data_IF_745144612850
#
_entry.id   IF_745144612850
#
_cell.length_a   1.000
_cell.length_b   1.000
_cell.length_c   1.000
_cell.angle_alpha   90.00
_cell.angle_beta   90.00
_cell.angle_gamma   90.00
#
_symmetry.space_group_name_H-M   'P 1'
#
loop_
_entity.id
_entity.type
_entity.pdbx_description
1 polymer ?
#
# COMPACT_ATOMS: atom_id res chain seq x y z
N UNK A 1 3.71 12.78 -3.80
CA UNK A 1 2.52 13.32 -4.43
C UNK A 1 1.08 12.11 -3.75
N UNK A 2 0.54 12.97 -3.25
CA UNK A 2 -1.12 12.42 -2.76
C UNK A 2 -1.72 12.02 -4.21
N UNK A 3 -1.77 10.72 -4.36
CA UNK A 3 -2.42 10.44 -5.32
C UNK A 3 -4.47 10.37 -4.65
N UNK A 4 -5.35 10.94 -5.79
CA UNK A 4 -7.01 10.46 -5.68
C UNK A 4 -7.11 9.47 -6.76
N UNK A 5 -8.68 9.36 -7.02
CA UNK A 5 -9.15 8.83 -7.45
C UNK A 5 -9.21 9.02 -8.83
N UNK A 6 -9.03 10.15 -9.29
CA UNK A 6 -9.11 10.87 -10.69
C UNK A 6 -7.65 10.66 -11.45
N UNK A 7 -6.64 10.67 -10.57
CA UNK A 7 -5.86 10.69 -10.82
C UNK A 7 -5.24 9.69 -12.49
N UNK A 8 -4.59 9.97 -13.54
CA UNK A 8 -4.59 8.84 -14.50
C UNK A 8 -3.50 7.46 -14.32
N UNK A 9 -4.75 7.02 -14.71
CA UNK A 9 -4.09 5.11 -14.10
C UNK A 9 -2.80 5.04 -14.86
N UNK A 10 -1.71 4.48 -14.38
CA UNK A 10 -0.45 4.62 -14.69
C UNK A 10 -0.44 2.77 -14.12
N UNK A 11 0.13 2.08 -15.36
CA UNK A 11 0.86 0.89 -15.34
C UNK A 11 2.10 0.79 -15.74
N UNK A 12 2.98 -0.48 -15.32
CA UNK A 12 4.61 -0.43 -15.73
C UNK A 12 4.49 -1.46 -16.44
N UNK A 13 5.56 -1.53 -17.35
CA UNK A 13 5.63 -2.17 -18.47
C UNK A 13 6.01 -3.88 -18.34
N UNK A 14 7.37 -4.09 -17.10
CA UNK A 14 7.44 -4.60 -16.90
C UNK A 14 8.02 -5.42 -15.32
N UNK A 15 6.66 -4.98 -14.94
CA UNK A 15 5.47 -5.59 -13.43
C UNK A 15 4.60 -5.58 -13.71
N UNK A 16 4.24 -6.78 -13.95
CA UNK A 16 3.03 -7.96 -14.57
C UNK A 16 1.74 -7.28 -13.38
N UNK A 17 2.49 -7.23 -12.15
CA UNK A 17 1.24 -7.11 -11.12
C UNK A 17 0.53 -5.64 -11.54
N UNK A 18 1.20 -4.23 -11.79
CA UNK A 18 0.85 -2.88 -12.14
C UNK A 18 0.13 -3.00 -13.58
N UNK A 19 0.80 -3.85 -14.11
CA UNK A 19 0.12 -4.14 -15.77
C UNK A 19 -1.46 -4.64 -15.75
N UNK A 20 -1.53 -5.76 -15.47
CA UNK A 20 -2.65 -6.61 -14.46
C UNK A 20 -3.91 -5.37 -14.02
N UNK A 21 -3.32 -4.49 -12.62
CA UNK A 21 -4.17 -3.55 -12.37
C UNK A 21 -4.87 -2.85 -13.03
N UNK A 22 -3.74 -1.88 -14.09
CA UNK A 22 -4.24 -1.27 -15.14
C UNK A 22 -5.26 -2.15 -15.84
N UNK A 23 -4.73 -3.19 -17.04
CA UNK A 23 -5.90 -3.62 -17.44
C UNK A 23 -7.32 -4.39 -16.85
N UNK A 24 -7.59 -4.60 -15.80
CA UNK A 24 -8.64 -4.39 -14.81
C UNK A 24 -9.16 -3.47 -14.69
N UNK A 25 -8.65 -2.33 -14.63
CA UNK A 25 -9.58 -0.99 -14.25
C UNK A 25 -9.90 -0.56 -15.58
N UNK A 26 -9.63 -0.32 -16.75
CA UNK A 26 -9.76 -0.39 -18.09
C UNK A 26 -10.74 -1.31 -18.42
N UNK A 27 -10.71 -2.78 -17.98
CA UNK A 27 -11.91 -3.18 -18.51
C UNK A 27 -13.03 -3.07 -17.95
N UNK A 28 -12.74 -2.24 -16.76
CA UNK A 28 -14.22 -2.48 -15.78
C UNK A 28 -14.71 -0.82 -16.15
N UNK A 29 -13.54 0.27 -16.59
CA UNK A 29 -14.74 1.28 -17.36
C UNK A 29 -15.25 1.34 -18.52
N UNK A 30 -14.73 0.55 -19.40
CA UNK A 30 -15.69 -0.51 -20.58
C UNK A 30 -16.54 -0.76 -20.70
N UNK A 31 -16.67 -1.93 -19.38
CA UNK A 31 -17.81 -2.10 -18.92
C UNK A 31 -19.10 -1.24 -18.39
N UNK A 32 -18.17 -0.15 -17.83
CA UNK A 32 -19.67 1.33 -17.39
C UNK A 32 -19.80 1.73 -18.47
N UNK A 33 -19.43 1.94 -19.28
CA UNK A 33 -19.73 2.51 -20.76
C UNK A 33 -20.83 1.76 -21.47
N UNK A 34 -20.86 0.59 -21.78
CA UNK A 34 -21.53 -0.64 -22.59
C UNK A 34 -22.26 -0.83 -21.58
N UNK A 35 -22.43 -1.29 -20.21
CA UNK A 35 -23.58 -1.74 -19.26
C UNK A 35 -23.56 -0.92 -18.41
N UNK A 36 -24.55 0.69 -18.56
CA UNK A 36 -24.65 1.32 -17.52
C UNK A 36 -25.77 1.10 -16.49
N UNK A 37 -26.51 -0.04 -16.65
CA UNK A 37 -26.86 -0.25 -15.47
C UNK A 37 -26.40 -1.37 -14.68
N UNK A 38 -25.00 -1.41 -15.09
CA UNK A 38 -24.56 -2.05 -13.68
C UNK A 38 -23.80 -1.18 -13.33
N UNK A 39 -24.24 -1.76 -11.46
CA UNK A 39 -23.42 -0.99 -10.79
C UNK A 39 -22.37 -1.34 -10.31
N UNK A 40 -21.37 -0.62 -10.23
CA UNK A 40 -19.76 -0.99 -10.19
C UNK A 40 -19.00 -0.48 -8.79
N UNK A 41 -19.09 -0.52 -7.75
CA UNK A 41 -18.11 -0.11 -6.92
C UNK A 41 -16.77 -0.53 -6.86
N UNK A 42 -15.20 -0.11 -7.20
CA UNK A 42 -14.43 -0.28 -7.46
C UNK A 42 -13.24 0.16 -5.72
N UNK A 43 -12.77 -0.50 -5.27
CA UNK A 43 -12.00 -0.28 -4.24
C UNK A 43 -10.78 -0.53 -4.39
N UNK A 44 -9.86 0.40 -4.58
CA UNK A 44 -8.63 0.89 -4.67
C UNK A 44 -7.67 0.73 -3.40
N UNK A 45 -7.34 -0.35 -2.89
CA UNK A 45 -6.76 -0.61 -1.24
C UNK A 45 -5.35 0.04 -1.41
N UNK A 46 -4.70 0.86 -0.60
CA UNK A 46 -3.28 0.52 0.22
C UNK A 46 -3.13 -0.50 0.35
N UNK A 47 -2.44 -0.44 1.16
CA UNK A 47 -1.33 -1.65 1.53
C UNK A 47 -2.45 -1.85 2.89
N UNK A 48 -2.87 -2.96 2.83
CA UNK A 48 -3.69 -3.59 3.67
C UNK A 48 -2.99 -4.40 5.27
N UNK A 49 -3.32 -4.46 6.35
CA UNK A 49 -2.99 -4.84 7.21
C UNK A 49 -3.72 -5.41 8.45
N UNK A 50 -3.77 -6.50 8.53
CA UNK A 50 -4.24 -7.48 9.52
C UNK A 50 -3.73 -8.41 10.50
N UNK A 51 -4.48 -8.77 11.34
CA UNK A 51 -3.64 -9.73 12.48
C UNK A 51 -3.42 -11.39 11.32
N UNK A 52 -3.66 -11.57 10.50
CA UNK A 52 -3.22 -12.81 9.91
C UNK A 52 -2.73 -12.95 8.57
N UNK A 53 -3.15 -11.22 8.03
CA UNK A 53 -2.42 -11.18 6.78
C UNK A 53 -1.07 -11.03 6.80
N UNK A 54 -0.27 -11.55 5.70
CA UNK A 54 1.17 -12.00 5.65
C UNK A 54 0.90 -11.45 3.98
N UNK A 55 1.91 -10.50 3.80
CA UNK A 55 1.65 -9.73 2.69
C UNK A 55 3.52 -9.54 2.01
N UNK A 56 4.38 -9.31 1.19
CA UNK A 56 5.60 -8.84 0.65
C UNK A 56 5.78 -7.91 1.32
N UNK A 57 5.11 -6.88 1.79
CA UNK A 57 5.52 -5.60 2.38
C UNK A 57 5.81 -5.58 4.13
N UNK A 58 4.64 -6.82 4.71
CA UNK A 58 4.94 -7.24 6.00
C UNK A 58 6.19 -8.00 6.57
N UNK A 59 6.74 -8.56 5.05
CA UNK A 59 7.95 -9.30 4.91
C UNK A 59 9.16 -8.54 5.12
N UNK A 60 8.83 -7.43 4.77
CA UNK A 60 10.15 -6.24 4.82
C UNK A 60 10.27 -6.25 6.36
N UNK A 61 9.14 -5.90 7.25
CA UNK A 61 8.81 -5.56 8.46
C UNK A 61 9.90 -6.42 9.47
N UNK A 62 10.09 -7.40 9.10
CA UNK A 62 10.49 -8.46 9.57
C UNK A 62 12.04 -8.70 9.49
N UNK A 63 12.34 -8.26 8.19
CA UNK A 63 13.90 -8.28 8.49
C UNK A 63 14.65 -7.17 9.42
N UNK A 64 15.80 -7.72 9.77
CA UNK A 64 16.81 -6.92 10.46
C UNK A 64 17.19 -5.90 10.38
N UNK A 65 17.44 -5.57 9.25
CA UNK A 65 17.36 -3.85 8.27
C UNK A 65 16.46 -3.42 7.44
N UNK A 66 16.09 -2.54 7.87
CA UNK A 66 15.39 -1.47 6.29
C UNK A 66 15.85 -1.17 5.77
N UNK A 67 15.66 -1.87 4.11
CA UNK A 67 16.71 -1.06 3.30
C UNK A 67 15.46 0.16 2.47
N UNK A 68 16.64 1.11 2.05
CA UNK A 68 15.33 2.32 1.63
C UNK A 68 16.31 2.34 0.01
N UNK A 69 15.51 3.15 -0.90
CA UNK A 69 16.70 3.94 -2.56
C UNK A 69 16.64 5.66 -1.52
N UNK A 70 17.90 5.84 -2.06
CA UNK A 70 18.79 6.82 -1.58
C UNK A 70 17.88 7.82 -2.66
N UNK A 71 17.32 9.04 -2.08
CA UNK A 71 16.90 9.91 -3.04
C UNK A 71 15.52 10.25 -2.98
N UNK A 72 14.90 8.60 -2.29
CA UNK A 72 13.35 8.59 -2.18
C UNK A 72 13.43 8.38 -0.59
N UNK A 73 11.78 8.78 -0.76
CA UNK A 73 11.12 8.44 0.78
C UNK A 73 10.03 7.53 0.67
N UNK A 74 10.03 6.94 -0.02
CA UNK A 74 9.06 5.69 -0.39
C UNK A 74 8.10 5.61 1.01
N UNK A 75 7.11 5.71 0.45
CA UNK A 75 5.64 6.12 1.44
C UNK A 75 5.34 5.78 1.48
N UNK A 76 4.20 5.23 2.53
CA UNK A 76 3.18 3.69 2.78
C UNK A 76 1.69 4.47 2.94
N UNK A 77 0.83 3.97 2.70
CA UNK A 77 -0.44 4.10 3.29
C UNK A 77 -1.05 2.91 3.87
N UNK A 78 -1.39 2.43 4.49
CA UNK A 78 -2.16 1.36 5.23
C UNK A 78 -3.69 1.69 5.37
N UNK A 79 -4.26 0.23 5.32
CA UNK A 79 -5.56 0.26 5.91
C UNK A 79 -5.69 -0.72 6.42
N UNK A 80 -6.42 -1.04 8.02
CA UNK A 80 -6.74 -2.31 8.60
C UNK A 80 -8.03 -2.86 7.69
N UNK A 81 -7.38 -4.25 8.18
CA UNK A 81 -8.41 -5.51 7.15
C UNK A 81 -10.04 -5.08 8.11
N UNK A 82 -10.12 -5.26 9.42
CA UNK A 82 -11.74 -5.12 9.28
C UNK A 82 -12.83 -3.46 8.89
N UNK A 83 -11.45 -2.59 8.31
CA UNK A 83 -12.20 -1.28 7.63
C UNK A 83 -12.36 -1.71 6.10
N UNK A 84 -11.59 -2.74 5.60
CA UNK A 84 -11.88 -3.21 4.52
C UNK A 84 -13.24 -3.41 3.90
N UNK A 85 -13.69 -4.90 5.06
CA UNK A 85 -14.48 -5.28 5.38
C UNK A 85 -15.87 -4.73 5.65
N UNK A 86 -15.62 -3.81 6.24
CA UNK A 86 -17.10 -2.92 6.81
C UNK A 86 -17.50 -2.01 6.07
N UNK A 87 -15.82 -1.47 4.91
CA UNK A 87 -16.51 -0.80 3.45
C UNK A 87 -17.30 -1.87 2.37
N UNK A 88 -16.93 -3.01 2.06
CA UNK A 88 -17.03 -4.12 1.09
C UNK A 88 -18.59 -4.02 1.65
N UNK A 89 -19.00 -4.44 3.02
CA UNK A 89 -20.32 -4.59 3.65
C UNK A 89 -21.47 -3.45 3.44
N UNK A 90 -20.71 -2.15 3.79
CA UNK A 90 -21.43 -0.79 3.69
C UNK A 90 -21.90 -0.81 2.58
N UNK A 91 -21.03 -0.96 1.69
CA UNK A 91 -21.25 -0.86 -0.03
C UNK A 91 -22.31 -1.58 -0.70
N UNK A 92 -22.46 -3.23 -0.60
CA UNK A 92 -23.35 -4.08 -0.49
C UNK A 92 -24.59 -3.88 -0.08
N UNK A 93 -24.57 -3.17 1.28
CA UNK A 93 -25.81 -2.99 1.97
C UNK A 93 -26.63 -1.56 1.91
N UNK A 94 -25.43 -0.76 1.32
CA UNK A 94 -26.63 0.65 0.49
C UNK A 94 -26.26 0.92 -0.81
N UNK A 95 -25.90 -0.22 -1.46
CA UNK A 95 -25.92 -0.02 -3.09
C UNK A 95 -24.83 0.76 -3.46
N UNK A 96 -23.90 0.92 -2.95
CA UNK A 96 -23.27 2.21 -3.06
C UNK A 96 -21.85 1.88 -4.86
N UNK A 97 -22.17 3.21 -5.38
CA UNK A 97 -21.03 2.87 -6.84
C UNK A 97 -20.40 3.94 -6.68
N UNK A 98 -18.94 3.58 -7.78
CA UNK A 98 -18.00 4.54 -7.53
C UNK A 98 -16.61 4.07 -8.03
N UNK A 99 -15.85 4.72 -7.58
CA UNK A 99 -14.35 4.52 -7.33
C UNK A 99 -13.65 4.95 -5.82
N UNK A 100 -13.28 4.42 -4.95
CA UNK A 100 -12.67 4.88 -3.74
C UNK A 100 -11.22 4.50 -3.66
N UNK A 101 -10.47 5.21 -3.24
CA UNK A 101 -8.86 4.76 -2.56
C UNK A 101 -9.20 4.57 -0.91
N UNK A 102 -8.62 3.28 -0.71
CA UNK A 102 -8.72 2.83 0.92
C UNK A 102 -7.74 2.61 1.15
N UNK A 103 -7.09 4.15 2.62
CA UNK A 103 -5.98 4.26 3.03
C UNK A 103 -6.85 4.50 4.59
N UNK A 104 -6.13 4.64 5.50
CA UNK A 104 -5.82 5.08 7.34
C UNK A 104 -5.40 6.75 6.81
N UNK A 105 -5.65 7.59 7.46
CA UNK A 105 -4.81 9.34 7.57
C UNK A 105 -3.31 9.23 7.43
N UNK A 106 -2.65 9.68 6.86
CA UNK A 106 -1.36 10.09 6.70
C UNK A 106 -0.93 8.63 6.00
N UNK A 107 1.19 8.90 6.18
CA UNK A 107 1.66 8.33 5.69
C UNK A 107 2.74 7.67 6.28
N UNK A 108 3.51 6.57 6.27
CA UNK A 108 4.86 6.29 7.01
C UNK A 108 5.73 6.42 5.39
N UNK A 109 6.95 6.58 6.02
CA UNK A 109 7.95 6.86 5.31
C UNK A 109 8.49 5.37 6.02
N UNK A 110 9.65 4.93 5.29
CA UNK A 110 10.53 3.79 5.33
C UNK A 110 11.30 4.25 6.42
N UNK A 111 11.67 5.03 6.85
CA UNK A 111 12.90 5.74 7.68
C UNK A 111 12.10 5.71 8.90
N UNK A 112 10.76 6.37 8.70
CA UNK A 112 10.02 6.52 10.36
C UNK A 112 9.29 4.81 10.59
N UNK A 113 9.19 4.09 9.51
CA UNK A 113 8.90 2.58 9.89
C UNK A 113 10.36 2.02 10.54
N UNK A 114 11.32 2.24 10.00
CA UNK A 114 12.04 1.53 10.53
C UNK A 114 13.02 2.01 11.88
N UNK A 115 12.82 3.56 12.37
CA UNK A 115 12.92 4.12 13.76
C UNK A 115 11.38 3.42 14.83
N UNK A 116 10.46 3.31 14.31
CA UNK A 116 9.43 2.28 15.02
C UNK A 116 9.83 1.21 15.19
N UNK A 117 10.54 0.73 14.30
CA UNK A 117 10.88 -0.93 14.89
C UNK A 117 11.69 -1.06 15.11
N UNK A 118 12.34 0.00 15.90
CA UNK A 118 13.86 0.26 16.04
C UNK A 118 15.20 -0.61 15.29
N UNK A 119 15.30 -0.68 14.05
CA UNK A 119 16.09 -1.34 13.35
C UNK A 119 16.66 0.07 12.62
N UNK A 120 18.12 -0.45 12.23
CA UNK A 120 18.87 0.49 11.01
C UNK A 120 18.30 0.79 10.17
N UNK A 121 18.28 1.89 9.43
CA UNK A 121 17.87 2.21 7.95
C UNK A 121 18.88 2.28 7.28
N UNK A 122 18.91 1.50 6.42
CA UNK A 122 20.05 1.81 5.24
C UNK A 122 19.58 2.12 3.63
N UNK A 123 19.78 3.41 3.14
CA UNK A 123 19.49 3.58 2.33
C UNK A 123 20.48 3.61 1.15
N UNK A 124 20.28 2.36 -0.15
CA UNK A 124 21.01 2.39 -0.84
C UNK A 124 21.01 3.36 -2.30
N UNK A 125 22.04 3.05 -3.37
CA UNK A 125 21.71 3.81 -4.51
C UNK A 125 20.66 2.69 -5.43
N UNK A 126 19.95 3.36 -6.31
CA UNK A 126 19.11 2.68 -6.76
C UNK A 126 20.17 1.48 -7.85
N UNK A 127 20.89 2.16 -8.65
CA UNK A 127 21.85 1.07 -9.20
C UNK A 127 22.63 -0.11 -8.35
N UNK A 128 22.81 -0.05 -7.06
CA UNK A 128 23.57 -0.86 -6.49
C UNK A 128 22.44 -2.12 -6.24
N UNK A 129 20.88 -1.45 -5.51
CA UNK A 129 20.13 -2.45 -5.37
C UNK A 129 19.86 -3.56 -6.75
N UNK A 130 19.43 -2.77 -8.10
CA UNK A 130 18.88 -3.41 -9.07
C UNK A 130 20.23 -4.22 -9.49
N UNK A 131 21.42 -4.09 -9.90
CA UNK A 131 22.32 -4.98 -9.75
C UNK A 131 22.30 -5.98 -8.81
N UNK A 132 22.37 -6.01 -7.76
CA UNK A 132 22.46 -6.93 -6.56
C UNK A 132 20.96 -7.59 -6.81
N UNK A 133 19.60 -7.19 -7.09
CA UNK A 133 18.31 -8.25 -7.64
C UNK A 133 18.69 -9.03 -8.73
N UNK A 134 19.38 -8.25 -9.93
CA UNK A 134 19.56 -8.82 -11.15
C UNK A 134 20.61 -10.58 -11.00
N UNK A 135 21.42 -10.20 -10.00
CA UNK A 135 22.06 -11.42 -9.44
C UNK A 135 21.84 -12.50 -9.06
N UNK A 136 20.74 -12.11 -7.73
CA UNK A 136 20.40 -12.78 -6.87
C UNK A 136 18.80 -13.26 -7.47
N UNK A 137 18.45 -12.67 -7.80
CA UNK A 137 17.29 -13.60 -8.87
C UNK A 137 17.01 -14.92 -9.18
N UNK A 138 17.86 -15.05 -10.17
CA UNK A 138 18.24 -16.00 -10.81
C UNK A 138 18.53 -17.59 -10.06
N UNK A 139 19.47 -16.66 -8.59
CA UNK A 139 20.24 -18.04 -8.19
C UNK A 139 19.19 -18.46 -7.67
N UNK A 140 17.96 -18.07 -7.08
CA UNK A 140 16.86 -17.97 -6.50
C UNK A 140 16.78 -17.28 -5.04
N UNK A 141 18.14 -16.70 -4.50
CA UNK A 141 18.44 -16.02 -3.41
C UNK A 141 17.26 -15.06 -2.91
N UNK A 142 16.97 -13.81 -4.25
CA UNK A 142 15.64 -13.52 -3.92
C UNK A 142 14.27 -13.48 -4.68
N UNK A 143 13.20 -13.38 -3.93
CA UNK A 143 11.89 -13.34 -5.05
C UNK A 143 11.58 -12.06 -5.56
N UNK A 144 12.63 -10.89 -5.45
CA UNK A 144 12.20 -9.43 -5.81
C UNK A 144 13.25 -9.25 -7.11
N UNK A 145 12.89 -8.74 -8.36
CA UNK A 145 13.61 -8.53 -9.23
C UNK A 145 13.78 -7.05 -9.22
N UNK A 146 14.67 -6.42 -10.58
CA UNK A 146 14.78 -4.89 -10.21
C UNK A 146 13.55 -4.13 -10.77
N UNK A 147 12.46 -4.38 -11.58
CA UNK A 147 11.11 -3.94 -11.77
C UNK A 147 10.38 -3.80 -10.14
N UNK A 148 10.86 -4.16 -9.13
CA UNK A 148 10.10 -4.20 -8.25
C UNK A 148 10.84 -2.78 -7.71
N UNK A 149 12.04 -2.26 -7.87
CA UNK A 149 13.03 -0.80 -7.28
C UNK A 149 11.51 0.17 -7.88
N UNK A 150 11.08 0.39 -8.40
CA UNK A 150 10.30 1.44 -8.97
C UNK A 150 9.16 1.85 -8.62
N UNK A 151 8.44 0.54 -8.57
CA UNK A 151 7.24 0.50 -7.17
C UNK A 151 7.67 0.98 -5.62
N UNK A 152 9.22 0.59 -5.22
CA UNK A 152 9.56 1.06 -3.93
C UNK A 152 9.80 3.14 -4.12
N UNK A 153 10.53 3.51 -5.01
CA UNK A 153 10.45 4.31 -5.41
C UNK A 153 9.35 5.55 -5.54
N UNK A 154 8.77 4.93 -6.60
CA UNK A 154 7.53 5.87 -7.25
C UNK A 154 6.23 5.14 -6.59
N UNK A 155 6.15 4.68 -4.94
CA UNK A 155 5.20 4.45 -4.29
C UNK A 155 4.03 5.35 -4.44
N UNK A 156 2.64 4.85 -4.99
CA UNK A 156 1.65 6.00 -4.83
C UNK A 156 0.75 5.86 -3.15
N UNK A 157 0.74 7.04 -3.37
CA UNK A 157 0.17 7.91 -1.95
C UNK A 157 -1.29 7.74 -1.84
N UNK A 158 -1.88 7.30 -1.83
CA UNK A 158 -3.52 6.99 -1.60
C UNK A 158 -4.42 8.16 -0.45
N UNK A 159 -4.90 9.07 -1.21
CA UNK A 159 -5.79 10.17 -0.82
C UNK A 159 -6.95 9.39 0.02
N UNK A 160 -7.46 9.37 0.94
CA UNK A 160 -8.81 8.57 0.99
C UNK A 160 -9.96 9.95 1.52
N UNK A 161 -9.89 11.19 1.00
CA UNK A 161 -10.72 12.17 0.74
C UNK A 161 -12.27 11.77 0.58
N UNK A 162 -12.17 11.57 -0.72
CA UNK A 162 -13.65 10.84 -1.62
C UNK A 162 -14.25 9.74 -0.64
N UNK A 163 -13.57 8.30 -0.03
CA UNK A 163 -14.16 7.82 0.88
C UNK A 163 -14.74 8.13 1.91
N UNK A 164 -14.11 9.09 3.11
CA UNK A 164 -14.72 10.00 3.64
C UNK A 164 -16.15 10.99 3.59
N UNK A 165 -15.65 11.62 2.27
CA UNK A 165 -16.57 12.84 1.65
C UNK A 165 -17.86 12.27 0.99
N UNK A 166 -17.53 11.20 -0.11
CA UNK A 166 -18.23 10.69 -1.29
C UNK A 166 -19.24 9.20 0.07
N UNK A 167 -18.54 8.45 0.22
CA UNK A 167 -19.08 6.91 0.23
C UNK A 167 -19.24 7.19 1.88
N UNK A 168 -19.21 8.33 2.50
CA UNK A 168 -19.36 8.23 3.96
C UNK A 168 -18.50 7.35 5.31
N UNK A 169 -17.73 7.10 4.39
CA UNK A 169 -16.49 5.85 5.75
C UNK A 169 -15.45 6.54 6.48
N UNK A 170 -15.70 6.29 7.88
CA UNK A 170 -14.38 7.20 8.62
C UNK A 170 -13.45 5.87 8.40
N UNK A 171 -11.96 5.65 7.97
CA UNK A 171 -11.29 4.72 8.94
C UNK A 171 -10.99 4.84 10.42
N UNK A 172 -11.38 3.88 10.82
CA UNK A 172 -10.97 3.64 12.42
C UNK A 172 -9.72 3.64 12.91
N UNK A 173 -8.35 4.29 11.65
CA UNK A 173 -7.39 3.58 12.10
C UNK A 173 -6.53 4.80 11.02
N UNK A 174 -5.74 5.83 11.65
CA UNK A 174 -4.64 6.66 10.71
C UNK A 174 -3.95 5.51 10.04
N UNK A 175 -2.89 5.18 8.79
CA UNK A 175 -2.07 4.76 8.66
C UNK A 175 -0.98 4.73 9.89
N UNK A 176 -0.33 5.18 10.69
CA UNK A 176 0.28 5.06 11.33
C UNK A 176 -0.50 3.78 12.67
N UNK A 177 -1.72 4.26 13.49
CA UNK A 177 -2.33 3.45 14.22
C UNK A 177 -2.87 1.73 13.42
N UNK A 178 -2.21 1.96 12.31
CA UNK A 178 -2.93 0.51 11.43
C UNK A 178 -1.76 -0.15 11.47
N UNK A 179 -0.18 0.31 11.34
CA UNK A 179 0.94 -0.09 11.48
C UNK A 179 1.23 -0.74 13.08
N UNK A 180 0.72 -0.29 13.69
CA UNK A 180 0.89 -0.55 15.43
C UNK A 180 -0.02 -1.62 15.68
N UNK A 181 -1.29 -1.64 15.44
CA UNK A 181 -2.21 -2.60 15.90
C UNK A 181 -1.49 -3.94 15.02
N UNK A 182 -1.19 -3.72 13.23
CA UNK A 182 0.00 -4.62 13.05
C UNK A 182 0.66 -5.26 13.91
N UNK A 183 1.77 -4.62 14.34
CA UNK A 183 2.78 -4.91 14.82
C UNK A 183 2.60 -5.76 15.75
N UNK A 184 1.39 -5.09 17.25
CA UNK A 184 1.07 -5.29 18.02
C UNK A 184 0.60 -7.17 17.88
N UNK A 185 -0.91 -7.29 17.20
CA UNK A 185 -1.32 -8.26 16.41
C UNK A 185 -0.06 -9.73 16.19
N UNK A 186 0.79 -9.45 15.37
CA UNK A 186 2.21 -9.90 15.18
C UNK A 186 3.27 -10.25 16.26
N UNK A 187 3.16 -9.66 17.27
CA UNK A 187 3.77 -9.98 18.11
C UNK A 187 5.47 -9.02 17.96
N UNK A 188 5.43 -8.41 17.04
CA UNK A 188 6.87 -7.62 16.67
C UNK A 188 7.13 -6.46 17.72
N UNK A 189 8.25 -6.37 18.53
CA UNK A 189 8.70 -5.33 19.30
C UNK A 189 8.62 -4.26 18.32
N UNK A 190 8.30 -2.86 19.44
CA UNK A 190 8.46 -1.14 18.60
C UNK A 190 8.70 -0.73 19.42
N UNK A 191 9.17 0.76 19.21
CA UNK A 191 9.16 1.98 20.12
C UNK A 191 7.91 3.20 19.97
N UNK A 192 7.10 3.05 20.36
CA UNK A 192 6.21 4.25 20.84
C UNK A 192 6.59 5.53 20.63
N UNK A 193 6.75 6.60 20.18
CA UNK A 193 7.18 7.86 20.55
C UNK A 193 6.18 8.27 21.48
N UNK A 194 5.41 8.17 21.95
CA UNK A 194 4.41 8.68 22.64
C UNK A 194 4.86 8.25 24.16
N UNK A 195 6.23 8.28 24.61
CA UNK A 195 6.49 8.00 25.73
C UNK A 195 7.40 9.35 26.81
N UNK A 196 7.15 10.37 26.04
CA UNK A 196 7.41 11.54 27.33
C UNK A 196 6.84 12.74 27.63
N UNK A 197 6.62 12.70 28.94
CA UNK A 197 5.47 13.50 29.22
C UNK A 197 6.48 15.15 29.23
#
# INVERSE_FOLDING_TARGET
EWIDEDQPLRGHPYFAYAKHKLEIEQFLARCREEHPQLRQLVLRPGTILGKRLNNPISDLFKKRTVLGVLGHSSRFVFIWEQDVVSIIRQGLEENREGIYNLAGDGALSLKEIAEILGKPYRPLPASLLSGALRLLKPLGLSQYGPEQLDFLRYRPVLTNQRLKEEFGYQPRYSSREAFFAFLTAQGISYHSSESQP
#
